data_IF_382523195173
#
_entry.id   IF_382523195173
#
_cell.length_a   1.000
_cell.length_b   1.000
_cell.length_c   1.000
_cell.angle_alpha   90.00
_cell.angle_beta   90.00
_cell.angle_gamma   90.00
#
_symmetry.space_group_name_H-M   'P 1'
#
loop_
_entity.id
_entity.type
_entity.pdbx_description
1 polymer ?
#
# COMPACT_ATOMS: atom_id res chain seq x y z
N UNK A 1 20.75 -29.59 28.80
CA UNK A 1 20.64 -28.21 28.05
C UNK A 1 20.06 -28.32 27.04
N UNK A 2 18.98 -28.00 25.80
CA UNK A 2 18.42 -28.48 25.11
C UNK A 2 18.89 -26.62 24.16
N UNK A 3 19.55 -26.80 23.21
CA UNK A 3 19.87 -25.89 22.54
C UNK A 3 18.80 -24.60 21.90
N UNK A 4 18.54 -24.28 21.71
CA UNK A 4 17.56 -23.06 21.44
C UNK A 4 17.91 -23.17 19.96
N UNK A 5 16.83 -23.72 18.87
CA UNK A 5 17.65 -23.62 17.74
C UNK A 5 17.30 -22.42 17.44
N UNK A 6 18.12 -21.54 16.75
CA UNK A 6 18.40 -19.94 16.04
C UNK A 6 17.75 -20.18 14.82
N UNK A 7 16.79 -19.90 14.34
CA UNK A 7 15.15 -19.82 13.43
C UNK A 7 16.21 -18.65 12.65
N UNK A 8 16.89 -18.89 11.57
CA UNK A 8 17.04 -17.62 10.50
C UNK A 8 16.08 -16.71 10.04
N UNK A 9 16.85 -15.33 10.39
CA UNK A 9 15.68 -14.90 9.79
C UNK A 9 15.33 -14.68 8.33
N UNK A 10 14.23 -14.75 7.68
CA UNK A 10 13.92 -14.56 6.67
C UNK A 10 14.89 -13.21 6.12
N UNK A 11 15.50 -13.88 4.56
CA UNK A 11 15.44 -12.23 4.30
C UNK A 11 15.21 -11.41 4.04
N UNK A 12 15.48 -10.51 3.81
CA UNK A 12 14.54 -8.97 4.01
C UNK A 12 13.70 -8.73 2.50
N UNK A 13 14.51 -9.22 1.49
CA UNK A 13 13.69 -9.15 0.18
C UNK A 13 12.67 -10.00 0.30
N UNK A 14 12.64 -10.85 0.78
CA UNK A 14 11.88 -12.25 0.97
C UNK A 14 10.26 -11.69 1.30
N UNK A 15 10.55 -10.91 3.07
CA UNK A 15 9.57 -10.32 3.45
C UNK A 15 9.10 -9.31 2.90
N UNK A 16 9.28 -8.70 1.96
CA UNK A 16 9.14 -7.05 1.23
C UNK A 16 7.92 -8.25 0.18
N UNK A 17 8.78 -8.94 -0.59
CA UNK A 17 8.04 -9.89 -1.81
C UNK A 17 6.35 -10.59 -1.42
N UNK A 18 6.68 -11.44 0.18
CA UNK A 18 5.38 -11.88 0.91
C UNK A 18 4.68 -10.15 1.50
N UNK A 19 4.52 -9.47 1.83
CA UNK A 19 4.16 -8.52 1.76
C UNK A 19 3.55 -7.81 0.33
N UNK A 20 4.10 -7.31 -0.03
CA UNK A 20 3.76 -7.39 -1.58
C UNK A 20 2.76 -8.03 -2.00
N UNK A 21 2.78 -9.60 -2.21
CA UNK A 21 1.66 -10.68 -2.95
C UNK A 21 0.60 -10.49 -1.91
N UNK A 22 0.48 -10.05 -0.18
CA UNK A 22 -0.31 -10.20 0.34
C UNK A 22 -1.11 -8.95 0.05
N UNK A 23 -0.74 -8.06 -0.49
CA UNK A 23 -1.57 -6.68 -0.77
C UNK A 23 -2.24 -6.64 -2.01
N UNK A 24 -1.76 -7.52 -2.81
CA UNK A 24 -2.14 -7.50 -4.07
C UNK A 24 -3.57 -7.65 -3.90
N UNK A 25 -4.47 -8.85 -3.56
CA UNK A 25 -5.70 -8.64 -3.63
C UNK A 25 -6.47 -7.79 -3.32
N UNK A 26 -6.01 -6.93 -2.25
CA UNK A 26 -6.12 -5.91 -1.50
C UNK A 26 -6.42 -4.46 -2.87
N UNK A 27 -5.43 -4.04 -3.30
CA UNK A 27 -5.43 -3.81 -4.13
C UNK A 27 -6.30 -3.82 -5.83
N UNK A 28 -6.27 -5.23 -6.20
CA UNK A 28 -7.31 -5.45 -7.16
C UNK A 28 -8.79 -5.04 -6.63
N UNK A 29 -9.48 -4.68 -5.26
CA UNK A 29 -10.07 -4.24 -5.10
C UNK A 29 -10.50 -2.76 -4.58
N UNK A 30 -9.56 -2.08 -4.69
CA UNK A 30 -9.09 -0.95 -4.35
C UNK A 30 -8.91 0.19 -6.04
N UNK A 31 -8.91 -0.71 -7.08
CA UNK A 31 -8.20 -0.24 -8.07
C UNK A 31 -9.05 0.66 -9.12
N UNK A 32 -10.53 -0.03 -8.66
CA UNK A 32 -11.83 1.03 -9.45
C UNK A 32 -12.06 2.19 -9.26
N UNK A 33 -11.62 2.11 -7.53
CA UNK A 33 -11.59 3.89 -6.81
C UNK A 33 -10.66 4.59 -7.43
N UNK A 34 -9.29 4.10 -7.65
CA UNK A 34 -8.44 4.73 -8.02
C UNK A 34 -8.31 5.14 -9.78
N UNK A 35 -8.90 4.27 -10.34
CA UNK A 35 -10.04 4.88 -11.59
C UNK A 35 -10.74 6.04 -11.77
N UNK A 36 -11.39 6.17 -10.63
CA UNK A 36 -12.43 7.25 -10.74
C UNK A 36 -11.88 8.28 -10.18
N UNK A 37 -10.98 8.04 -9.14
CA UNK A 37 -10.44 9.51 -8.45
C UNK A 37 -9.40 10.03 -9.66
N UNK A 38 -9.09 9.37 -9.78
CA UNK A 38 -7.80 9.65 -11.09
C UNK A 38 -8.76 10.34 -12.42
N UNK A 39 -10.12 9.91 -13.10
CA UNK A 39 -10.85 10.94 -14.11
C UNK A 39 -11.27 11.82 -13.25
N UNK A 40 -11.12 11.89 -12.12
CA UNK A 40 -11.99 13.06 -11.74
C UNK A 40 -10.87 13.90 -11.25
N UNK A 41 -9.05 14.19 -10.53
CA UNK A 41 -8.26 14.28 -10.74
C UNK A 41 -7.81 15.26 -12.04
N UNK A 42 -7.71 14.20 -13.26
CA UNK A 42 -7.60 14.69 -14.39
C UNK A 42 -8.33 16.11 -15.05
N UNK A 43 -9.52 16.73 -14.52
CA UNK A 43 -10.32 17.61 -14.55
C UNK A 43 -10.05 19.01 -13.53
N UNK A 44 -8.99 18.49 -12.57
CA UNK A 44 -8.38 19.91 -11.42
C UNK A 44 -7.81 20.07 -11.70
N UNK A 45 -7.29 21.72 -10.84
CA UNK A 45 -6.69 22.56 -11.38
C UNK A 45 -5.37 22.40 -11.03
N UNK A 46 -5.14 21.13 -10.07
CA UNK A 46 -4.02 20.81 -9.13
C UNK A 46 -3.49 19.19 -10.55
N UNK A 47 -4.38 19.12 -11.49
CA UNK A 47 -3.76 17.76 -12.45
C UNK A 47 -3.39 16.43 -11.39
N UNK A 48 -2.89 15.34 -12.52
CA UNK A 48 -1.73 14.23 -11.79
C UNK A 48 -1.21 14.17 -10.83
N UNK A 49 -0.08 15.32 -11.43
CA UNK A 49 1.12 15.86 -10.41
C UNK A 49 0.46 16.02 -9.05
N UNK A 50 -0.59 16.50 -8.73
CA UNK A 50 -1.23 17.27 -7.17
C UNK A 50 -1.56 16.04 -6.51
N UNK A 51 -2.59 15.19 -6.92
CA UNK A 51 -3.49 14.01 -6.97
C UNK A 51 -2.77 13.04 -6.27
N UNK A 52 -1.52 12.62 -7.34
CA UNK A 52 -0.55 11.66 -6.52
C UNK A 52 0.26 12.19 -5.65
N UNK A 53 0.42 13.31 -5.65
CA UNK A 53 1.31 14.12 -4.53
C UNK A 53 0.74 14.02 -2.99
N UNK A 54 -0.53 14.02 -3.12
CA UNK A 54 -1.98 14.05 -2.49
C UNK A 54 -2.15 12.69 -1.80
N UNK A 55 -2.01 12.00 -2.51
CA UNK A 55 -2.14 10.03 -2.46
C UNK A 55 -1.24 9.63 -1.50
N UNK A 56 0.05 10.31 -2.10
CA UNK A 56 1.70 9.96 -1.44
C UNK A 56 1.70 10.43 0.03
N UNK A 57 1.47 11.89 -0.13
CA UNK A 57 1.49 12.79 1.35
C UNK A 57 0.41 12.58 2.60
N UNK A 58 -0.41 12.64 2.03
CA UNK A 58 -1.69 12.67 2.78
C UNK A 58 -2.16 10.99 2.87
N UNK A 59 -1.97 10.24 4.25
CA UNK A 59 -2.34 9.55 4.74
C UNK A 59 -3.49 9.12 5.62
N UNK A 60 -4.84 9.67 4.76
CA UNK A 60 -5.94 9.89 5.78
C UNK A 60 -6.57 8.38 5.75
N UNK A 61 -6.26 7.05 5.03
CA UNK A 61 -6.92 5.92 5.17
C UNK A 61 -6.45 5.22 6.24
N UNK A 62 -5.33 4.51 6.77
CA UNK A 62 -4.62 3.86 8.02
C UNK A 62 -5.51 3.99 9.41
N UNK A 63 -6.35 5.35 9.83
CA UNK A 63 -7.00 5.03 10.93
C UNK A 63 -8.04 4.06 11.00
N UNK A 64 -8.98 3.56 9.99
CA UNK A 64 -10.35 3.55 9.57
C UNK A 64 -10.19 1.83 9.80
N UNK A 65 -8.64 1.19 9.80
CA UNK A 65 -8.52 -0.67 9.89
C UNK A 65 -8.71 -0.55 11.90
N UNK A 66 -8.40 0.69 12.76
CA UNK A 66 -8.09 0.40 13.89
C UNK A 66 -9.12 1.22 14.64
N UNK A 67 -10.42 1.36 14.26
CA UNK A 67 -12.01 1.89 15.18
C UNK A 67 -12.72 0.99 14.79
#
# INVERSE_FOLDING_TARGET
MNPAASIPAPARRTEFLHGARDTLPLLLGAAPFGLIFGALAASSSLGMTGALAMSALVFAGSAQFIA
#
